data_IF_382522765023
#
_entry.id   IF_382522765023
#
_cell.length_a   1.000
_cell.length_b   1.000
_cell.length_c   1.000
_cell.angle_alpha   90.00
_cell.angle_beta   90.00
_cell.angle_gamma   90.00
#
_symmetry.space_group_name_H-M   'P 1'
#
loop_
_entity.id
_entity.type
_entity.pdbx_description
1 polymer ?
#
# COMPACT_ATOMS: atom_id res chain seq x y z
N UNK A 1 1.51 -0.96 3.05
CA UNK A 1 1.00 -0.68 3.50
C UNK A 1 0.23 0.56 3.83
N UNK A 2 -0.89 0.97 3.90
CA UNK A 2 -1.63 2.11 3.87
C UNK A 2 -1.57 3.01 2.55
N UNK A 3 -1.84 1.81 1.33
CA UNK A 3 -2.27 2.42 0.10
C UNK A 3 -3.73 3.07 -0.36
N UNK A 4 -4.59 3.21 0.63
CA UNK A 4 -5.41 3.98 0.19
C UNK A 4 -5.32 5.52 0.38
N UNK A 5 -3.92 5.20 1.39
CA UNK A 5 -3.59 6.91 2.16
C UNK A 5 -2.72 7.30 0.81
N UNK A 6 -2.14 7.17 0.22
CA UNK A 6 -0.83 7.33 -0.91
C UNK A 6 -1.11 6.45 -2.11
N UNK A 7 -0.17 5.42 -2.30
CA UNK A 7 0.25 5.10 -2.96
C UNK A 7 -0.57 4.33 -4.13
N UNK A 8 -2.34 3.78 -3.89
CA UNK A 8 -3.26 3.28 -4.60
C UNK A 8 -3.61 4.06 -5.91
N UNK A 9 -3.42 5.20 -5.52
CA UNK A 9 -3.90 6.09 -7.07
C UNK A 9 -2.56 6.65 -7.61
N UNK A 10 -1.35 6.44 -7.56
CA UNK A 10 0.16 6.55 -8.23
C UNK A 10 -0.47 5.04 -9.09
N UNK A 11 -0.44 3.87 -8.59
CA UNK A 11 -0.87 2.61 -8.87
C UNK A 11 -2.04 2.89 -10.00
N UNK A 12 -3.13 3.08 -9.80
CA UNK A 12 -4.48 3.18 -10.43
C UNK A 12 -4.11 4.11 -11.53
N UNK A 13 -3.33 4.94 -11.81
CA UNK A 13 -2.90 6.05 -12.90
C UNK A 13 -2.25 5.25 -13.67
N UNK A 14 -1.42 4.75 -13.40
CA UNK A 14 -0.27 4.31 -14.04
C UNK A 14 -0.82 2.97 -14.70
N UNK A 15 -1.36 2.49 -14.61
CA UNK A 15 -2.07 1.13 -14.87
C UNK A 15 -3.21 1.50 -16.20
N UNK A 16 -4.12 2.96 -15.81
CA UNK A 16 -4.69 3.32 -16.63
C UNK A 16 -4.20 3.95 -18.12
N UNK A 17 -2.89 4.35 -17.52
CA UNK A 17 -2.27 5.00 -18.64
C UNK A 17 -1.42 3.86 -19.51
N UNK A 18 -1.47 2.86 -18.73
CA UNK A 18 -1.11 1.75 -19.99
C UNK A 18 -2.18 0.94 -20.40
N UNK A 19 -3.00 1.24 -20.60
CA UNK A 19 -4.49 0.91 -21.52
C UNK A 19 -4.86 -0.70 -20.33
N UNK A 20 -4.33 -0.61 -19.27
CA UNK A 20 -4.74 -2.32 -18.46
C UNK A 20 -6.20 -1.50 -17.41
N UNK A 21 -7.20 -2.42 -17.37
CA UNK A 21 -8.09 -2.42 -16.89
C UNK A 21 -8.28 -2.90 -15.51
N UNK A 22 -8.16 -2.44 -14.46
CA UNK A 22 -8.15 -3.38 -12.94
C UNK A 22 -9.18 -2.95 -12.67
N UNK A 23 -9.69 -4.14 -11.92
CA UNK A 23 -10.84 -4.24 -10.61
C UNK A 23 -10.53 -3.53 -9.76
N UNK A 24 -11.38 -2.38 -9.15
CA UNK A 24 -10.96 -1.94 -8.22
C UNK A 24 -12.02 -2.20 -7.37
N UNK A 25 -11.93 -2.34 -5.44
CA UNK A 25 -12.42 -1.97 -4.52
C UNK A 25 -12.16 -0.99 -3.72
N UNK A 26 -13.48 -0.47 -3.34
CA UNK A 26 -13.38 1.22 -3.09
C UNK A 26 -14.10 1.33 -1.85
N UNK A 27 -13.99 2.29 -0.52
CA UNK A 27 -14.63 2.31 0.46
C UNK A 27 -14.78 3.91 0.84
N UNK A 28 -16.05 4.58 -0.05
CA UNK A 28 -16.02 6.10 -0.45
C UNK A 28 -14.78 6.14 -1.18
N UNK A 29 -14.23 7.43 -1.30
CA UNK A 29 -12.89 8.05 -1.47
C UNK A 29 -11.72 7.12 -1.78
N UNK A 30 -11.68 6.26 -0.48
CA UNK A 30 -10.30 5.28 -0.16
C UNK A 30 -10.27 3.72 -0.93
N UNK A 31 -9.24 3.89 -1.72
CA UNK A 31 -8.43 2.71 -2.45
C UNK A 31 -8.35 1.70 -1.52
N UNK A 32 -9.29 0.58 -1.76
CA UNK A 32 -8.61 -1.06 -0.48
C UNK A 32 -7.85 -2.02 -1.34
N UNK A 33 -8.25 -1.85 -2.69
CA UNK A 33 -7.71 -2.95 -3.44
C UNK A 33 -7.76 -2.82 -4.83
N UNK A 34 -6.61 -3.70 -5.37
CA UNK A 34 -6.77 -3.61 -7.27
C UNK A 34 -6.41 -4.61 -7.23
N UNK A 35 -7.01 -5.12 -8.05
CA UNK A 35 -7.18 -6.95 -9.18
C UNK A 35 -6.35 -6.69 -10.31
N UNK A 36 -5.49 -6.98 -10.82
CA UNK A 36 -5.10 -6.93 -12.53
C UNK A 36 -5.25 -8.08 -12.65
N UNK A 37 -5.96 -8.41 -13.52
CA UNK A 37 -6.55 -10.06 -13.72
C UNK A 37 -5.54 -10.74 -14.54
N UNK A 38 -5.27 -9.69 -15.44
CA UNK A 38 -4.85 -9.77 -16.84
C UNK A 38 -2.96 -10.53 -16.25
N UNK A 39 -2.02 -10.36 -15.14
CA UNK A 39 -1.26 -10.89 -14.19
C UNK A 39 -1.73 -11.49 -12.99
N UNK A 40 -2.63 -12.08 -13.28
CA UNK A 40 -3.40 -12.69 -11.43
C UNK A 40 -2.30 -11.91 -10.66
N UNK A 41 -2.14 -10.43 -10.45
CA UNK A 41 -1.96 -9.74 -9.21
C UNK A 41 -3.14 -9.11 -8.50
N UNK A 42 -2.82 -9.47 -7.39
CA UNK A 42 -3.96 -8.45 -6.42
C UNK A 42 -3.08 -7.50 -5.33
N UNK A 43 -3.19 -6.64 -5.37
CA UNK A 43 -2.63 -5.56 -4.27
C UNK A 43 -3.72 -5.16 -2.96
N UNK A 44 -3.36 -5.45 -2.15
CA UNK A 44 -4.23 -5.21 -0.99
C UNK A 44 -3.89 -4.37 -0.13
N UNK A 45 -4.47 -3.21 0.49
CA UNK A 45 -3.62 -2.08 1.75
C UNK A 45 -4.15 -3.25 3.49
N UNK A 46 -2.85 -3.47 3.52
CA UNK A 46 -2.80 -4.83 4.90
C UNK A 46 -2.99 -3.62 6.29
N UNK A 47 -3.26 -2.10 6.03
CA UNK A 47 -3.80 -0.92 6.88
C UNK A 47 -5.06 -1.80 7.37
N UNK A 48 -5.96 -2.21 6.38
CA UNK A 48 -7.48 -2.67 6.74
C UNK A 48 -7.31 -3.98 7.78
N UNK A 49 -6.08 -4.56 7.57
CA UNK A 49 -6.10 -5.57 8.67
C UNK A 49 -5.22 -5.52 9.86
N UNK A 50 -4.49 -4.63 9.60
CA UNK A 50 -3.59 -4.38 10.90
C UNK A 50 -3.70 -3.18 10.82
N UNK A 51 -3.99 -2.60 12.08
CA UNK A 51 -4.66 -1.27 12.37
C UNK A 51 -3.72 -1.02 13.14
N UNK A 52 -2.47 -0.78 12.69
CA UNK A 52 -1.11 -0.06 13.24
C UNK A 52 -0.12 0.46 12.60
N UNK A 53 0.76 1.11 12.96
CA UNK A 53 1.97 1.60 12.28
C UNK A 53 2.89 -0.14 11.97
N UNK A 54 3.69 0.48 10.68
CA UNK A 54 4.11 -0.66 10.21
C UNK A 54 5.70 -0.89 11.16
N UNK A 55 6.05 0.26 11.87
CA UNK A 55 7.14 -0.23 12.47
C UNK A 55 6.74 -1.02 14.06
N UNK A 56 5.24 -1.25 14.59
CA UNK A 56 4.45 -1.74 15.00
C UNK A 56 4.51 -3.19 14.72
N UNK A 57 4.16 -3.76 13.69
CA UNK A 57 4.09 -4.99 13.05
C UNK A 57 5.45 -6.11 13.71
N UNK A 58 6.36 -5.89 13.57
CA UNK A 58 7.06 -7.10 14.05
C UNK A 58 6.81 -7.43 15.06
N UNK A 59 6.65 -6.23 16.35
CA UNK A 59 6.59 -6.72 17.98
C UNK A 59 5.11 -7.68 17.79
N UNK A 60 4.21 -7.63 17.24
CA UNK A 60 2.61 -8.15 16.96
C UNK A 60 3.24 -9.48 16.68
N UNK A 61 3.95 -9.76 16.07
CA UNK A 61 4.50 -11.21 15.57
C UNK A 61 5.56 -12.14 16.26
N UNK A 62 5.97 -11.28 17.50
CA UNK A 62 6.92 -11.52 18.39
C UNK A 62 8.94 -11.51 17.47
N UNK A 63 8.69 -11.00 16.18
CA UNK A 63 9.80 -10.59 15.44
C UNK A 63 11.35 -9.57 16.10
N UNK A 64 11.62 -10.40 16.46
CA UNK A 64 13.25 -8.92 17.11
C UNK A 64 14.11 -8.41 16.01
N UNK A 65 14.42 -9.29 15.08
CA UNK A 65 15.41 -8.96 13.84
C UNK A 65 14.91 -7.76 12.84
N UNK A 66 13.48 -8.46 12.61
CA UNK A 66 13.00 -7.26 11.66
C UNK A 66 12.37 -6.52 12.01
N UNK A 67 13.25 -4.97 12.15
CA UNK A 67 12.26 -3.61 12.30
C UNK A 67 12.39 -2.61 11.39
N UNK A 68 11.66 -1.87 11.08
CA UNK A 68 11.26 -0.81 10.20
C UNK A 68 12.54 0.11 10.43
N UNK A 69 13.44 0.19 9.58
CA UNK A 69 14.55 1.42 9.54
C UNK A 69 13.72 2.84 9.56
N UNK A 70 14.77 3.72 9.79
CA UNK A 70 14.39 5.26 9.48
C UNK A 70 14.71 5.52 8.39
N UNK A 71 14.12 6.63 8.00
CA UNK A 71 14.33 7.22 6.53
C UNK A 71 14.25 8.57 7.16
N UNK A 72 15.41 9.71 6.85
CA UNK A 72 15.38 11.32 7.19
C UNK A 72 14.47 11.91 5.98
N UNK A 73 13.18 12.12 6.49
CA UNK A 73 11.92 12.67 5.97
C UNK A 73 12.80 14.36 6.50
N UNK A 74 12.67 15.13 4.88
CA UNK A 74 12.85 16.17 4.23
C UNK A 74 14.44 16.22 3.95
N UNK A 75 15.08 15.04 3.61
CA UNK A 75 16.67 14.94 3.24
C UNK A 75 16.93 15.50 2.16
N UNK A 76 15.95 15.78 1.41
CA UNK A 76 16.06 16.62 -0.33
C UNK A 76 15.17 17.67 0.07
N UNK A 77 15.11 18.70 1.25
CA UNK A 77 13.91 19.50 1.16
C UNK A 77 15.27 20.63 1.50
N UNK A 78 15.31 21.77 0.71
CA UNK A 78 16.31 23.02 1.14
C UNK A 78 15.51 24.04 2.37
#
# INVERSE_FOLDING_TARGET
HNIEGYDGMFLLNYLIRQSVKPKVIMRGSKLLCITVQSLNIRVVDSLNFFAMSLSKLPLSFGLEELKKGYFPHLLNTR
#
